data_IF_053329860613
#
_entry.id   IF_053329860613
#
_cell.length_a   1.000
_cell.length_b   1.000
_cell.length_c   1.000
_cell.angle_alpha   90.00
_cell.angle_beta   90.00
_cell.angle_gamma   90.00
#
_symmetry.space_group_name_H-M   'P 1'
#
loop_
_entity.id
_entity.type
_entity.pdbx_description
1 polymer ?
#
# COMPACT_ATOMS: atom_id res chain seq x y z
N UNK A 1 -16.38 50.13 58.05
CA UNK A 1 -15.14 49.59 57.84
C UNK A 1 -15.92 47.87 57.49
N UNK A 2 -16.23 47.99 55.94
CA UNK A 2 -15.14 47.65 55.37
C UNK A 2 -14.84 45.87 54.77
N UNK A 3 -14.46 45.33 53.88
CA UNK A 3 -14.18 43.94 53.20
C UNK A 3 -15.03 43.27 52.73
N UNK A 4 -16.26 43.44 51.75
CA UNK A 4 -15.57 43.23 50.80
C UNK A 4 -14.73 41.69 50.41
N UNK A 5 -15.16 40.80 49.74
CA UNK A 5 -14.89 39.84 49.08
C UNK A 5 -15.65 39.16 47.98
N UNK A 6 -15.21 38.99 46.65
CA UNK A 6 -16.03 38.89 45.54
C UNK A 6 -16.71 37.46 44.86
N UNK A 7 -17.76 37.47 44.81
CA UNK A 7 -18.18 36.37 44.07
C UNK A 7 -17.74 36.46 42.55
N UNK A 8 -16.43 35.54 41.88
CA UNK A 8 -16.16 36.05 40.86
C UNK A 8 -17.09 35.02 39.60
N UNK A 9 -18.15 35.34 38.96
CA UNK A 9 -18.86 34.58 38.27
C UNK A 9 -18.23 35.11 36.56
N UNK A 10 -16.70 33.81 36.52
CA UNK A 10 -16.32 33.55 35.34
C UNK A 10 -16.47 32.48 34.43
N UNK A 11 -18.06 32.40 33.93
CA UNK A 11 -18.54 31.53 33.27
C UNK A 11 -18.61 32.83 32.01
N UNK A 12 -17.69 32.90 31.50
CA UNK A 12 -17.29 33.91 30.05
C UNK A 12 -18.39 33.57 29.48
N UNK A 13 -19.75 34.51 29.26
CA UNK A 13 -20.44 34.21 28.08
C UNK A 13 -19.94 33.95 26.52
N UNK A 14 -20.55 32.92 26.69
CA UNK A 14 -20.66 32.41 25.23
C UNK A 14 -21.88 33.62 24.16
N UNK A 15 -21.64 34.34 22.99
CA UNK A 15 -22.17 34.62 22.99
C UNK A 15 -23.13 33.98 21.63
N UNK A 16 -24.67 33.94 22.28
CA UNK A 16 -25.63 33.40 21.69
C UNK A 16 -25.84 34.75 20.39
N UNK A 17 -25.18 34.49 19.58
CA UNK A 17 -25.50 35.33 18.37
C UNK A 17 -25.65 34.52 17.15
N UNK A 18 -27.24 34.09 17.18
CA UNK A 18 -28.03 33.41 15.78
C UNK A 18 -27.88 34.61 15.28
N UNK A 19 -27.03 35.25 14.36
CA UNK A 19 -27.55 36.34 13.11
C UNK A 19 -27.99 35.28 12.04
N UNK A 20 -28.76 35.24 12.04
CA UNK A 20 -29.58 34.77 10.42
C UNK A 20 -28.70 35.72 9.24
N UNK A 21 -27.55 35.45 9.06
CA UNK A 21 -26.67 36.04 8.25
C UNK A 21 -27.23 34.49 7.04
N UNK A 22 -27.88 35.14 5.87
CA UNK A 22 -28.29 34.50 5.05
C UNK A 22 -26.94 33.85 4.22
N UNK A 23 -26.18 32.99 4.42
CA UNK A 23 -24.99 33.07 3.98
C UNK A 23 -25.35 31.81 2.53
N UNK A 24 -25.10 32.45 1.39
CA UNK A 24 -25.11 31.69 0.59
C UNK A 24 -24.73 30.38 0.00
N UNK A 25 -26.47 29.55 -0.49
CA UNK A 25 -25.96 28.04 -0.23
C UNK A 25 -24.83 27.61 -1.49
N UNK A 26 -24.45 28.57 -1.78
CA UNK A 26 -23.07 28.18 -2.47
C UNK A 26 -21.68 28.33 -1.75
N UNK A 27 -21.74 29.03 -1.17
CA UNK A 27 -20.72 29.31 -0.09
C UNK A 27 -20.48 28.65 0.79
N UNK A 28 -22.05 28.51 1.58
CA UNK A 28 -21.41 26.50 2.28
C UNK A 28 -21.35 25.46 2.01
N UNK A 29 -21.70 25.29 0.40
CA UNK A 29 -20.96 23.94 -0.92
C UNK A 29 -19.33 24.16 -0.48
N UNK A 30 -19.05 25.10 -0.39
CA UNK A 30 -17.87 25.92 -0.72
C UNK A 30 -17.05 25.48 0.53
N UNK A 31 -17.88 25.97 1.25
CA UNK A 31 -17.02 25.16 2.89
C UNK A 31 -17.11 24.01 3.11
N UNK A 32 -17.84 23.31 2.65
CA UNK A 32 -18.22 22.30 2.87
C UNK A 32 -16.92 21.06 2.26
N UNK A 33 -16.65 21.30 0.78
CA UNK A 33 -15.80 20.87 0.11
C UNK A 33 -14.20 21.38 0.63
N UNK A 34 -14.43 22.54 1.42
CA UNK A 34 -12.57 22.53 1.90
C UNK A 34 -12.12 22.01 2.78
N UNK A 35 -13.05 20.97 3.41
CA UNK A 35 -12.76 20.42 4.84
C UNK A 35 -11.55 19.70 4.40
N UNK A 36 -10.35 20.04 4.20
CA UNK A 36 -9.48 18.82 3.99
C UNK A 36 -8.59 18.76 5.00
N UNK A 37 -8.77 17.46 5.33
CA UNK A 37 -8.15 16.59 6.62
C UNK A 37 -6.33 17.26 6.52
N UNK A 38 -6.01 16.66 7.56
CA UNK A 38 -4.32 16.92 7.69
C UNK A 38 -3.57 16.05 6.27
N UNK A 39 -2.72 16.88 5.68
CA UNK A 39 -1.83 16.37 3.98
C UNK A 39 -1.22 15.42 4.62
N UNK A 40 -1.52 14.11 4.28
CA UNK A 40 -0.87 12.72 4.19
C UNK A 40 0.67 13.39 4.21
N UNK A 41 1.24 12.50 4.98
CA UNK A 41 2.97 12.10 5.14
C UNK A 41 3.72 11.23 4.15
N UNK A 42 2.89 10.81 3.29
CA UNK A 42 2.95 10.30 1.67
C UNK A 42 2.97 11.03 1.08
N UNK A 43 4.05 11.88 0.25
CA UNK A 43 3.44 12.82 -0.79
C UNK A 43 3.46 11.94 -2.33
N UNK A 44 3.27 12.28 -3.12
CA UNK A 44 2.59 11.66 -4.43
C UNK A 44 3.99 11.18 -4.76
N UNK A 45 5.28 12.26 -4.97
CA UNK A 45 6.61 11.60 -5.38
C UNK A 45 6.77 10.21 -4.98
N UNK A 46 6.42 10.12 -3.32
CA UNK A 46 6.98 9.16 -2.89
C UNK A 46 6.12 7.67 -3.02
N UNK A 47 4.88 8.10 -3.61
CA UNK A 47 3.79 7.08 -4.34
C UNK A 47 4.42 6.51 -5.54
N UNK A 48 4.97 7.36 -6.58
CA UNK A 48 5.46 7.15 -7.64
C UNK A 48 6.72 6.13 -7.09
N UNK A 49 7.68 6.81 -6.43
CA UNK A 49 8.87 5.98 -5.80
C UNK A 49 8.18 4.50 -5.61
N UNK A 50 7.40 4.22 -4.72
CA UNK A 50 7.08 2.97 -4.34
C UNK A 50 6.62 1.87 -5.22
N UNK A 51 5.43 2.98 -6.37
CA UNK A 51 5.21 1.96 -7.71
C UNK A 51 6.54 1.36 -8.77
N UNK A 52 7.61 2.14 -8.63
CA UNK A 52 8.77 1.58 -9.64
C UNK A 52 9.31 0.73 -8.60
N UNK A 53 9.63 0.90 -7.48
CA UNK A 53 10.07 -0.05 -6.93
C UNK A 53 9.72 -1.79 -6.73
N UNK A 54 8.07 -1.45 -6.26
CA UNK A 54 7.60 -2.46 -6.35
C UNK A 54 7.32 -3.26 -8.10
N UNK A 55 7.70 -2.36 -8.35
CA UNK A 55 7.11 -2.98 -10.42
C UNK A 55 8.78 -4.12 -9.89
N UNK A 56 9.74 -3.68 -9.59
CA UNK A 56 11.10 -4.30 -10.12
C UNK A 56 11.32 -5.33 -8.54
N UNK A 57 10.63 -5.40 -7.64
CA UNK A 57 10.64 -6.03 -6.31
C UNK A 57 9.44 -5.90 -5.76
N UNK A 58 8.75 -6.89 -5.98
CA UNK A 58 7.21 -6.65 -5.85
C UNK A 58 6.93 -7.11 -4.31
N UNK A 59 7.63 -8.27 -3.52
CA UNK A 59 8.23 -9.05 -2.05
C UNK A 59 8.45 -8.01 -1.33
N UNK A 60 8.56 -7.05 -1.42
CA UNK A 60 8.73 -6.04 -0.05
C UNK A 60 7.69 -6.04 0.57
N UNK A 61 8.01 -6.04 2.06
CA UNK A 61 7.63 -5.45 3.80
C UNK A 61 7.22 -4.18 3.46
N UNK A 62 6.51 -3.74 4.72
CA UNK A 62 5.64 -2.32 4.69
C UNK A 62 6.42 -1.66 5.34
N UNK A 63 7.62 -2.15 6.24
CA UNK A 63 8.92 -1.94 7.25
C UNK A 63 10.08 -1.59 6.09
N UNK A 64 10.15 -2.25 5.39
CA UNK A 64 11.64 -2.20 4.07
C UNK A 64 10.90 -0.64 3.53
N UNK A 65 10.12 -0.77 2.96
CA UNK A 65 9.05 0.23 2.59
C UNK A 65 9.23 1.47 2.92
N UNK A 66 8.97 1.42 4.33
CA UNK A 66 9.11 2.68 5.16
C UNK A 66 10.67 3.25 5.75
N UNK A 67 11.80 2.13 5.36
CA UNK A 67 12.93 2.35 5.17
C UNK A 67 13.56 2.88 4.34
N UNK A 68 13.17 2.35 2.84
CA UNK A 68 13.11 3.00 1.62
C UNK A 68 13.06 4.65 1.41
N UNK A 69 11.86 4.86 1.84
CA UNK A 69 11.58 6.06 1.87
C UNK A 69 11.98 6.98 2.95
N UNK A 70 12.55 7.00 3.83
CA UNK A 70 13.33 7.52 5.03
C UNK A 70 14.56 7.66 4.23
N UNK A 71 15.38 6.78 3.71
CA UNK A 71 16.81 6.83 3.09
C UNK A 71 16.42 7.62 2.28
N UNK A 72 15.52 7.78 1.13
CA UNK A 72 15.52 8.42 -0.06
C UNK A 72 14.78 9.88 -0.11
N UNK A 73 13.63 9.72 1.08
CA UNK A 73 12.76 11.18 1.24
C UNK A 73 13.51 11.83 2.74
N UNK A 74 13.93 11.21 3.82
CA UNK A 74 14.31 11.52 4.91
C UNK A 74 12.84 11.34 5.44
N UNK A 75 12.00 10.54 5.30
CA UNK A 75 10.34 10.92 5.81
C UNK A 75 10.25 10.02 6.61
N UNK A 76 10.15 10.14 7.87
CA UNK A 76 9.36 8.89 8.88
C UNK A 76 7.58 8.28 8.54
N UNK A 77 7.66 7.07 7.67
CA UNK A 77 6.18 6.65 7.66
C UNK A 77 5.63 5.29 8.43
N UNK A 78 4.83 5.51 9.31
CA UNK A 78 4.69 4.26 9.85
C UNK A 78 3.75 3.37 8.75
N UNK A 79 4.34 1.59 8.87
CA UNK A 79 3.37 1.12 8.24
C UNK A 79 2.10 0.93 8.00
N UNK A 80 1.26 1.57 8.59
CA UNK A 80 -0.18 1.93 8.51
C UNK A 80 -0.31 3.39 7.60
N UNK A 81 0.67 3.89 7.56
CA UNK A 81 1.34 5.02 6.70
C UNK A 81 0.99 4.67 5.02
N UNK A 82 1.79 3.89 5.07
CA UNK A 82 2.27 2.63 3.90
C UNK A 82 1.37 1.98 3.31
N UNK A 83 0.61 1.41 4.16
CA UNK A 83 -0.58 0.39 3.64
C UNK A 83 -2.04 1.29 3.15
N UNK A 84 -2.30 2.49 3.97
CA UNK A 84 -2.95 3.58 3.36
C UNK A 84 -2.66 4.22 1.87
N UNK A 85 -1.59 4.40 1.97
CA UNK A 85 -0.65 4.98 0.76
C UNK A 85 -0.65 4.03 -0.57
N UNK A 86 -0.47 3.06 -0.38
CA UNK A 86 -0.64 1.70 -1.26
C UNK A 86 -2.27 1.69 -1.50
N UNK A 87 -3.14 1.78 -1.05
CA UNK A 87 -4.43 1.96 -0.72
C UNK A 87 -5.29 2.75 -1.69
N UNK A 88 -4.49 4.14 -1.54
CA UNK A 88 -5.04 5.54 -2.02
C UNK A 88 -4.52 5.02 -3.80
N UNK A 89 -3.49 4.33 -4.08
CA UNK A 89 -3.21 4.21 -5.44
C UNK A 89 -3.46 3.02 -5.98
N UNK A 90 -4.66 2.08 -5.02
CA UNK A 90 -4.94 1.25 -5.76
C UNK A 90 -4.17 -0.36 -5.61
N UNK A 91 -2.81 -0.54 -4.99
CA UNK A 91 -2.05 -1.91 -4.69
C UNK A 91 -2.66 -2.45 -3.77
N UNK A 92 -2.62 -3.87 -3.79
CA UNK A 92 -2.88 -4.78 -3.02
C UNK A 92 -1.50 -5.65 -3.16
N UNK A 93 -1.69 -6.06 -1.82
CA UNK A 93 -1.19 -7.21 -1.14
C UNK A 93 -1.70 -8.62 -1.93
N UNK A 94 -0.95 -9.33 -2.75
CA UNK A 94 -1.64 -11.01 -3.31
C UNK A 94 -0.13 -11.72 -3.66
N UNK A 95 -1.12 -12.82 -3.57
CA UNK A 95 0.27 -14.16 -3.54
C UNK A 95 1.43 -14.12 -4.61
N UNK A 96 2.40 -14.33 -4.25
CA UNK A 96 3.70 -14.16 -5.55
C UNK A 96 3.71 -14.83 -6.05
N UNK A 97 3.72 -15.11 -7.10
CA UNK A 97 3.85 -16.51 -8.75
C UNK A 97 5.40 -16.12 -8.74
N UNK A 98 5.85 -17.27 -8.42
CA UNK A 98 7.05 -17.70 -8.52
C UNK A 98 7.45 -18.70 -9.97
N UNK A 99 8.31 -17.87 -11.11
CA UNK A 99 8.45 -18.43 -12.17
C UNK A 99 10.05 -18.66 -12.40
N UNK A 100 10.59 -20.26 -12.49
CA UNK A 100 11.21 -20.58 -12.60
C UNK A 100 11.96 -19.66 -13.54
N UNK A 101 13.65 -19.13 -13.42
CA UNK A 101 14.03 -18.59 -13.73
C UNK A 101 15.16 -19.37 -15.44
N UNK A 102 14.99 -20.37 -14.92
CA UNK A 102 15.43 -21.08 -16.23
C UNK A 102 14.56 -21.71 -17.17
N UNK A 103 13.54 -21.14 -17.14
CA UNK A 103 12.15 -21.17 -18.18
C UNK A 103 12.56 -20.71 -19.11
N UNK A 104 12.39 -21.76 -20.51
CA UNK A 104 12.75 -21.26 -21.78
C UNK A 104 11.60 -22.16 -22.56
N UNK A 105 10.67 -21.26 -23.03
CA UNK A 105 9.42 -21.76 -23.65
C UNK A 105 9.92 -22.51 -24.83
N UNK A 106 10.95 -22.02 -25.63
CA UNK A 106 11.25 -22.65 -26.78
C UNK A 106 11.85 -23.85 -26.57
N UNK A 107 12.44 -24.28 -25.71
CA UNK A 107 13.02 -25.62 -25.03
C UNK A 107 11.43 -26.18 -24.82
N UNK A 108 10.87 -25.90 -23.97
CA UNK A 108 9.58 -26.45 -23.47
C UNK A 108 9.13 -26.88 -24.81
N UNK A 109 8.63 -25.94 -25.86
CA UNK A 109 8.01 -26.41 -27.30
C UNK A 109 8.72 -27.40 -27.99
N UNK A 110 10.01 -27.34 -27.73
CA UNK A 110 10.54 -28.65 -28.61
C UNK A 110 10.45 -29.84 -27.92
N UNK A 111 10.27 -29.67 -26.74
CA UNK A 111 10.25 -31.10 -25.93
C UNK A 111 8.86 -31.61 -25.97
N UNK A 112 7.85 -30.89 -25.83
CA UNK A 112 5.90 -30.93 -26.50
C UNK A 112 6.28 -31.75 -27.37
N UNK A 113 6.76 -31.03 -29.05
CA UNK A 113 6.89 -31.81 -30.10
C UNK A 113 7.18 -33.28 -30.21
N UNK A 114 8.53 -33.46 -29.74
CA UNK A 114 9.15 -34.48 -29.48
C UNK A 114 8.60 -35.30 -28.48
N UNK A 115 7.81 -35.66 -27.63
CA UNK A 115 6.91 -36.29 -26.95
C UNK A 115 5.63 -36.56 -27.79
N UNK A 116 4.91 -35.66 -28.40
CA UNK A 116 3.93 -35.56 -28.31
C UNK A 116 3.13 -37.18 -29.06
N UNK A 117 4.00 -37.70 -29.53
CA UNK A 117 3.89 -38.92 -30.38
C UNK A 117 3.95 -40.47 -29.64
N UNK A 118 4.35 -39.91 -28.12
CA UNK A 118 4.47 -41.22 -26.88
C UNK A 118 3.31 -41.30 -26.27
N UNK A 119 3.13 -42.48 -26.03
CA UNK A 119 1.73 -42.91 -24.87
C UNK A 119 2.03 -42.26 -23.73
N UNK A 120 1.59 -41.59 -23.00
CA UNK A 120 1.92 -41.02 -21.79
C UNK A 120 2.05 -42.09 -20.25
N UNK A 121 2.01 -43.52 -20.64
CA UNK A 121 2.34 -44.65 -20.26
C UNK A 121 3.24 -45.10 -19.88
N UNK A 122 4.21 -44.28 -20.86
CA UNK A 122 5.55 -44.87 -21.19
C UNK A 122 6.24 -43.82 -20.16
N UNK A 123 6.13 -42.90 -20.13
CA UNK A 123 6.70 -42.10 -18.88
C UNK A 123 7.30 -42.45 -17.65
N UNK A 124 7.87 -42.51 -16.94
CA UNK A 124 7.81 -42.08 -15.77
C UNK A 124 9.07 -41.00 -15.30
N UNK A 125 8.88 -40.10 -14.57
CA UNK A 125 9.11 -39.03 -13.65
C UNK A 125 9.97 -39.44 -12.40
N UNK A 126 11.36 -38.80 -11.78
CA UNK A 126 11.87 -39.19 -10.97
C UNK A 126 12.31 -37.88 -10.76
N UNK A 127 12.06 -37.28 -9.33
CA UNK A 127 12.25 -35.56 -9.26
C UNK A 127 13.15 -35.69 -7.83
N UNK A 128 14.12 -35.16 -7.23
CA UNK A 128 14.66 -35.14 -5.86
C UNK A 128 13.54 -33.86 -5.28
N UNK A 129 12.47 -33.74 -4.11
CA UNK A 129 11.92 -32.83 -3.63
C UNK A 129 13.15 -33.03 -2.35
N UNK A 130 13.75 -31.72 -2.42
CA UNK A 130 14.28 -30.68 -1.45
C UNK A 130 13.35 -30.14 -0.18
N UNK A 131 13.28 -30.80 0.84
CA UNK A 131 12.66 -29.73 1.96
C UNK A 131 13.52 -28.88 2.74
N UNK A 132 13.98 -27.61 2.38
CA UNK A 132 14.78 -27.09 3.21
C UNK A 132 14.17 -25.67 4.04
N UNK A 133 14.22 -26.24 4.90
CA UNK A 133 13.60 -25.19 6.42
C UNK A 133 14.07 -24.02 6.31
N UNK A 134 15.30 -24.03 5.92
CA UNK A 134 16.13 -22.45 6.21
C UNK A 134 15.90 -21.66 4.53
N UNK A 135 15.10 -22.29 3.56
CA UNK A 135 14.05 -21.30 2.57
C UNK A 135 13.15 -20.32 3.03
N UNK A 136 13.81 -19.19 3.01
CA UNK A 136 12.92 -18.58 3.87
C UNK A 136 12.32 -17.74 2.74
N UNK A 137 11.37 -18.17 2.10
CA UNK A 137 10.50 -17.98 0.34
C UNK A 137 9.59 -16.95 0.90
N UNK A 138 9.30 -15.75 0.64
CA UNK A 138 8.15 -14.49 0.31
C UNK A 138 7.10 -15.14 -0.42
N UNK A 139 5.79 -15.33 0.16
CA UNK A 139 4.86 -15.93 -0.51
C UNK A 139 3.89 -14.70 -1.11
N UNK A 140 4.44 -13.31 -0.56
CA UNK A 140 3.23 -12.32 -0.84
C UNK A 140 4.19 -11.66 -1.40
N UNK A 141 3.29 -10.82 -2.48
CA UNK A 141 4.02 -9.59 -2.86
C UNK A 141 3.06 -8.01 -3.01
N UNK A 142 3.23 -7.13 -3.55
CA UNK A 142 2.23 -6.13 -3.90
C UNK A 142 1.97 -5.78 -5.43
N UNK A 143 0.97 -5.43 -6.09
CA UNK A 143 0.50 -5.34 -7.29
C UNK A 143 -0.10 -4.18 -7.42
N UNK A 144 -0.11 -3.64 -8.67
CA UNK A 144 -1.51 -2.56 -8.92
C UNK A 144 -2.87 -4.26 -9.03
N UNK A 145 -4.03 -3.38 -8.78
CA UNK A 145 -5.02 -4.46 -8.60
C UNK A 145 -5.30 -4.55 -10.18
N UNK A 146 -6.00 -5.87 -10.31
CA UNK A 146 -6.07 -6.94 -11.38
C UNK A 146 -4.62 -7.59 -11.63
N UNK A 147 -4.01 -6.97 -11.18
CA UNK A 147 -2.07 -7.62 -11.83
C UNK A 147 -1.95 -8.64 -10.34
N UNK A 148 -1.09 -9.86 -11.07
CA UNK A 148 -0.16 -10.89 -10.67
C UNK A 148 1.24 -10.27 -10.51
N UNK A 149 1.60 -10.19 -9.10
CA UNK A 149 3.07 -10.22 -8.82
C UNK A 149 3.65 -11.25 -9.43
N UNK A 150 4.78 -11.07 -9.41
CA UNK A 150 5.43 -12.04 -10.18
C UNK A 150 6.70 -11.95 -9.61
N UNK A 151 8.00 -13.00 -9.25
CA UNK A 151 9.17 -12.89 -8.56
C UNK A 151 9.93 -14.78 -10.12
#
# INVERSE_FOLDING_TARGET
ISAHCRSHPSSLQRPRSTSHRHEDPIEMERRATSRRGRRSRTSDEMRDFLCKTLTEEPDLYRDEMAELLFERFGQTCSERSIGRALRAINWTRKRLRRIAQQRDPVLRTLFEYNTANIDPKCFVFVDESGCDKRAGYRYWGWSAKGTTPTE
#
